data_IF_279907024295
#
_entry.id   IF_279907024295
#
_cell.length_a   1.000
_cell.length_b   1.000
_cell.length_c   1.000
_cell.angle_alpha   90.00
_cell.angle_beta   90.00
_cell.angle_gamma   90.00
#
_symmetry.space_group_name_H-M   'P 1'
#
loop_
_entity.id
_entity.type
_entity.pdbx_description
1 polymer ?
#
# COMPACT_ATOMS: atom_id res chain seq x y z
N UNK A 1 4.72 -33.89 2.90
CA UNK A 1 5.47 -33.55 1.98
C UNK A 1 4.71 -32.39 1.05
N UNK A 2 6.05 -31.24 1.18
CA UNK A 2 6.20 -29.66 1.00
C UNK A 2 5.90 -30.07 -0.03
N UNK A 3 5.13 -29.14 -1.28
CA UNK A 3 4.74 -29.18 -2.78
C UNK A 3 5.53 -28.08 -2.76
N UNK A 4 6.67 -28.37 -3.37
CA UNK A 4 7.48 -26.86 -4.07
C UNK A 4 6.50 -26.52 -5.60
N UNK A 5 5.89 -25.31 -4.95
CA UNK A 5 5.56 -25.09 -6.03
C UNK A 5 6.61 -23.97 -7.23
N UNK A 6 7.09 -24.46 -8.55
CA UNK A 6 7.82 -23.65 -9.26
C UNK A 6 7.26 -22.61 -9.84
N UNK A 7 7.86 -20.94 -9.28
CA UNK A 7 7.20 -19.84 -9.64
C UNK A 7 7.59 -20.10 -11.30
N UNK A 8 6.65 -19.78 -11.84
CA UNK A 8 6.85 -19.74 -13.50
C UNK A 8 7.26 -18.26 -13.33
N UNK A 9 8.95 -18.11 -13.99
CA UNK A 9 9.87 -16.78 -14.79
C UNK A 9 9.06 -16.24 -15.64
N UNK A 10 8.41 -15.10 -15.00
CA UNK A 10 7.84 -14.16 -15.92
C UNK A 10 8.90 -13.30 -16.20
N UNK A 11 9.47 -12.96 -17.44
CA UNK A 11 10.87 -12.29 -18.01
C UNK A 11 11.81 -11.65 -17.38
N UNK A 12 12.52 -12.50 -17.23
CA UNK A 12 13.71 -11.39 -16.97
C UNK A 12 14.26 -11.74 -15.37
N UNK A 13 13.83 -12.69 -14.89
CA UNK A 13 14.69 -13.00 -13.23
C UNK A 13 14.42 -12.58 -11.75
N UNK A 14 12.93 -11.50 -11.98
CA UNK A 14 11.96 -10.95 -10.88
C UNK A 14 11.51 -12.05 -10.17
N UNK A 15 12.12 -12.49 -8.78
CA UNK A 15 11.49 -12.89 -8.12
C UNK A 15 10.12 -12.38 -7.73
N UNK A 16 8.74 -13.33 -7.50
CA UNK A 16 8.07 -13.00 -6.54
C UNK A 16 7.85 -13.49 -5.09
N UNK A 17 7.06 -13.42 -4.36
CA UNK A 17 7.07 -13.63 -2.57
C UNK A 17 5.74 -13.27 -2.52
N UNK A 18 5.51 -13.77 -1.73
CA UNK A 18 3.96 -13.80 -0.77
C UNK A 18 3.87 -12.93 -0.08
N UNK A 19 2.43 -11.63 0.10
CA UNK A 19 2.83 -10.46 0.92
C UNK A 19 1.91 -11.13 2.78
N UNK A 20 3.07 -11.35 2.76
CA UNK A 20 2.34 -12.36 4.90
C UNK A 20 2.30 -13.25 4.44
N UNK A 21 1.24 -13.45 5.23
CA UNK A 21 0.13 -14.99 5.03
C UNK A 21 -1.14 -15.00 3.93
N UNK A 22 -0.77 -14.04 3.33
CA UNK A 22 -2.08 -14.15 2.25
C UNK A 22 -1.47 -15.03 0.84
N UNK A 23 -2.51 -15.06 0.07
CA UNK A 23 -2.99 -15.25 -1.68
C UNK A 23 -1.84 -14.77 -2.54
N UNK A 24 -2.14 -13.49 -1.89
CA UNK A 24 -1.38 -12.13 -2.80
C UNK A 24 0.16 -12.43 -3.15
N UNK A 25 0.74 -12.86 -4.50
CA UNK A 25 1.88 -12.53 -4.75
C UNK A 25 2.44 -11.01 -5.18
N UNK A 26 3.95 -10.41 -4.48
CA UNK A 26 4.11 -9.14 -5.50
C UNK A 26 5.55 -9.49 -5.75
N UNK A 27 6.36 -8.47 -6.62
CA UNK A 27 7.58 -8.67 -6.90
C UNK A 27 8.23 -8.66 -6.07
N UNK A 28 9.24 -8.93 -5.96
CA UNK A 28 10.48 -8.92 -4.76
C UNK A 28 11.14 -6.99 -4.76
N UNK A 29 10.95 -6.39 -6.03
CA UNK A 29 11.22 -5.02 -6.47
C UNK A 29 10.04 -4.43 -6.78
N UNK A 30 9.68 -2.95 -5.55
CA UNK A 30 8.37 -2.67 -5.95
C UNK A 30 8.89 -1.50 -6.52
N UNK A 31 7.72 -0.66 -7.43
CA UNK A 31 8.09 0.73 -8.13
C UNK A 31 7.25 1.85 -7.31
N UNK A 32 8.13 2.60 -6.84
CA UNK A 32 7.64 3.80 -5.81
C UNK A 32 7.55 5.24 -6.53
N UNK A 33 6.67 5.80 -6.53
CA UNK A 33 6.55 7.23 -7.05
C UNK A 33 6.85 8.41 -6.21
N UNK A 34 6.66 8.04 -5.29
CA UNK A 34 7.51 9.38 -4.09
C UNK A 34 7.34 10.91 -4.49
N UNK A 35 8.55 10.42 -4.87
CA UNK A 35 9.51 12.00 -5.01
C UNK A 35 9.35 12.49 -6.79
N UNK A 36 9.23 11.64 -7.35
CA UNK A 36 9.03 12.11 -8.70
C UNK A 36 8.16 11.81 -9.97
N UNK A 37 7.00 11.24 -9.80
CA UNK A 37 5.77 11.50 -10.59
C UNK A 37 4.88 13.07 -10.57
N UNK A 38 4.89 13.82 -11.39
CA UNK A 38 3.80 14.73 -11.25
C UNK A 38 4.73 16.12 -10.16
N UNK A 39 6.08 15.89 -10.11
CA UNK A 39 6.97 17.02 -9.17
C UNK A 39 8.39 17.21 -10.22
N UNK A 40 9.32 16.45 -9.96
CA UNK A 40 10.57 16.44 -10.40
C UNK A 40 10.83 15.73 -11.70
N UNK A 41 10.02 14.82 -12.26
CA UNK A 41 9.80 13.79 -13.21
C UNK A 41 8.98 14.33 -14.46
N UNK A 42 9.15 15.00 -15.59
CA UNK A 42 8.13 14.91 -16.46
C UNK A 42 7.54 14.01 -17.01
N UNK A 43 6.35 13.81 -17.11
CA UNK A 43 5.07 12.95 -17.36
C UNK A 43 5.46 11.44 -18.30
N UNK A 44 6.00 12.19 -19.31
CA UNK A 44 6.46 10.99 -20.09
C UNK A 44 7.39 10.42 -19.94
N UNK A 45 8.64 10.71 -19.31
CA UNK A 45 9.58 10.30 -18.61
C UNK A 45 9.16 9.27 -17.79
N UNK A 46 8.46 9.22 -17.17
CA UNK A 46 7.28 8.81 -15.50
C UNK A 46 7.05 7.69 -16.21
N UNK A 47 5.93 7.75 -17.41
CA UNK A 47 5.20 6.50 -18.12
C UNK A 47 6.59 5.62 -18.34
N UNK A 48 7.17 6.44 -19.24
CA UNK A 48 8.49 5.49 -19.48
C UNK A 48 9.47 4.16 -18.74
N UNK A 49 9.72 5.13 -17.26
CA UNK A 49 9.93 3.94 -16.60
C UNK A 49 8.63 3.27 -16.19
N UNK A 50 8.29 3.67 -15.33
CA UNK A 50 6.67 2.46 -15.62
C UNK A 50 6.97 1.36 -16.36
N UNK A 51 6.95 1.84 -17.76
CA UNK A 51 6.62 0.58 -18.77
C UNK A 51 7.92 -0.22 -18.95
N UNK A 52 9.28 0.62 -18.70
CA UNK A 52 10.36 -0.26 -18.11
C UNK A 52 10.43 -1.09 -16.95
N UNK A 53 9.87 -1.06 -15.52
CA UNK A 53 9.56 -1.32 -14.61
C UNK A 53 8.53 -2.55 -15.24
N UNK A 54 7.53 -2.91 -15.83
CA UNK A 54 6.81 -4.00 -16.32
C UNK A 54 7.37 -5.02 -17.30
N UNK A 55 8.23 -4.30 -17.96
CA UNK A 55 8.81 -4.80 -18.89
C UNK A 55 9.91 -5.97 -18.02
N UNK A 56 10.59 -4.91 -17.10
CA UNK A 56 11.58 -6.83 -16.17
C UNK A 56 10.81 -6.86 -15.23
N UNK A 57 9.38 -6.98 -15.15
CA UNK A 57 8.88 -8.01 -14.84
C UNK A 57 8.42 -7.07 -13.05
N UNK A 58 8.45 -6.20 -12.98
CA UNK A 58 8.29 -5.89 -11.63
C UNK A 58 6.38 -5.24 -11.40
N UNK A 59 5.72 -5.96 -11.11
CA UNK A 59 4.43 -5.92 -11.05
C UNK A 59 3.55 -5.12 -10.17
N UNK A 60 4.41 -4.52 -8.44
CA UNK A 60 4.08 -3.94 -7.48
C UNK A 60 4.44 -2.34 -7.94
N UNK A 61 3.05 -1.49 -7.77
CA UNK A 61 3.52 -0.23 -7.75
C UNK A 61 3.04 0.19 -6.23
N UNK A 62 4.04 0.79 -6.09
CA UNK A 62 3.26 1.88 -4.69
C UNK A 62 3.32 3.40 -4.80
N UNK A 63 2.49 3.98 -4.36
CA UNK A 63 2.02 5.54 -4.19
C UNK A 63 1.04 5.69 -3.20
N UNK A 64 0.98 7.37 -2.85
CA UNK A 64 0.21 7.88 -2.00
C UNK A 64 -0.42 8.78 -2.54
N UNK A 65 -1.94 8.83 -2.04
CA UNK A 65 -3.03 10.19 -2.03
C UNK A 65 -2.20 11.37 -2.18
N UNK A 66 -1.13 11.89 -1.05
CA UNK A 66 -0.75 13.28 -0.81
C UNK A 66 0.60 13.22 -1.88
N UNK A 67 1.05 12.60 -2.36
CA UNK A 67 2.15 12.58 -3.51
C UNK A 67 1.78 13.47 -4.50
N UNK A 68 2.74 14.53 -4.61
CA UNK A 68 2.97 15.26 -5.46
C UNK A 68 1.74 16.25 -6.14
N UNK A 69 0.94 16.86 -4.41
CA UNK A 69 -0.29 17.04 -4.34
C UNK A 69 -1.21 16.46 -5.17
N UNK A 70 -1.76 15.19 -4.59
CA UNK A 70 -2.26 14.22 -5.46
C UNK A 70 -1.49 13.82 -7.13
N UNK A 71 -1.02 14.95 -7.74
CA UNK A 71 -0.73 13.87 -9.37
C UNK A 71 -0.37 12.78 -9.38
N UNK A 72 0.33 12.54 -8.46
CA UNK A 72 1.50 11.09 -8.20
C UNK A 72 0.64 9.90 -9.23
N UNK A 73 -0.55 9.96 -8.35
CA UNK A 73 -1.37 8.75 -8.64
C UNK A 73 -2.33 8.98 -10.29
N UNK A 74 -2.73 10.02 -10.64
CA UNK A 74 -2.77 10.64 -11.51
C UNK A 74 -1.85 10.42 -12.94
N UNK A 75 -0.71 10.41 -12.92
CA UNK A 75 0.76 10.07 -13.58
C UNK A 75 0.80 8.60 -13.39
N UNK A 76 0.50 7.67 -12.45
CA UNK A 76 0.82 6.19 -12.13
C UNK A 76 -0.16 6.01 -12.90
N UNK A 77 -1.23 6.08 -13.28
CA UNK A 77 -2.87 5.85 -13.95
C UNK A 77 -2.71 6.21 -14.99
N UNK A 78 -2.24 7.29 -15.86
CA UNK A 78 -1.86 7.55 -17.12
C UNK A 78 -0.73 6.21 -17.85
N UNK A 79 0.72 6.27 -16.76
CA UNK A 79 1.49 4.94 -17.11
C UNK A 79 1.01 3.30 -17.22
N UNK A 80 -0.22 3.32 -16.67
CA UNK A 80 -0.73 2.03 -16.68
C UNK A 80 -1.97 1.61 -17.35
N UNK A 81 -2.30 2.78 -18.01
CA UNK A 81 -3.05 2.51 -19.31
C UNK A 81 -3.06 1.70 -20.54
N UNK A 82 -3.95 1.17 -20.26
CA UNK A 82 -3.88 -0.38 -21.16
C UNK A 82 -3.42 -1.09 -21.13
N UNK A 83 -2.46 -1.55 -20.13
CA UNK A 83 -2.07 -2.63 -18.90
C UNK A 83 -3.25 -3.50 -18.17
N UNK A 84 -3.19 -4.36 -18.89
CA UNK A 84 -3.98 -5.40 -17.64
C UNK A 84 -4.70 -5.29 -16.73
N UNK A 85 -5.55 -4.75 -15.74
CA UNK A 85 -5.65 -4.27 -14.67
C UNK A 85 -5.36 -5.64 -13.68
N UNK A 86 -5.34 -6.80 -13.48
CA UNK A 86 -5.04 -8.22 -13.17
C UNK A 86 -3.41 -8.58 -13.47
N UNK A 87 -2.48 -7.85 -13.65
CA UNK A 87 -1.59 -7.90 -14.33
C UNK A 87 -0.13 -6.96 -13.27
N UNK A 88 -1.05 -6.26 -12.42
CA UNK A 88 -0.11 -5.80 -11.48
C UNK A 88 -1.16 -5.25 -10.14
N UNK A 89 -0.34 -5.46 -9.15
CA UNK A 89 -0.52 -4.92 -7.70
C UNK A 89 -0.54 -2.97 -7.52
N UNK A 90 -2.09 -2.49 -7.65
CA UNK A 90 -1.81 -1.79 -6.93
C UNK A 90 -1.71 -0.94 -5.57
N UNK A 91 -0.64 0.15 -5.05
CA UNK A 91 -0.82 0.07 -3.64
C UNK A 91 -1.01 1.35 -3.69
N UNK A 92 -1.96 2.09 -2.96
CA UNK A 92 -1.80 3.43 -2.20
C UNK A 92 -1.68 3.68 -0.61
N UNK A 93 -1.86 4.86 -0.20
CA UNK A 93 -1.80 5.44 1.07
C UNK A 93 -2.14 6.72 1.47
N UNK A 94 -2.56 6.56 2.96
CA UNK A 94 -3.56 7.88 3.63
C UNK A 94 -3.38 7.82 4.74
N UNK A 95 -2.90 9.40 5.08
CA UNK A 95 -2.68 10.20 6.06
C UNK A 95 -2.57 11.57 5.90
N UNK A 96 -1.73 12.43 4.89
CA UNK A 96 -0.53 13.27 4.99
C UNK A 96 -1.99 14.43 4.53
N UNK A 97 -1.83 15.21 4.81
CA UNK A 97 -2.76 16.61 3.78
C UNK A 97 -3.45 16.21 3.05
N UNK A 98 -4.40 16.43 1.87
CA UNK A 98 -4.61 16.30 0.49
C UNK A 98 -5.28 17.71 0.52
N UNK A 99 -5.62 18.42 1.23
CA UNK A 99 -6.48 19.46 1.33
C UNK A 99 -6.22 20.84 2.27
N UNK A 100 -6.75 22.14 2.58
CA UNK A 100 -6.83 22.53 3.62
C UNK A 100 -7.98 22.73 5.04
N UNK A 101 -8.38 21.58 4.40
CA UNK A 101 -9.90 21.29 5.56
C UNK A 101 -9.28 20.25 6.90
N UNK A 102 -9.78 20.75 8.08
CA UNK A 102 -8.48 20.24 9.03
C UNK A 102 -9.18 18.42 8.78
N UNK A 103 -10.10 17.88 8.12
CA UNK A 103 -10.60 16.45 7.87
C UNK A 103 -9.97 16.27 6.97
N UNK A 104 -9.19 17.04 5.96
CA UNK A 104 -8.49 16.34 4.80
C UNK A 104 -7.04 15.28 5.01
N UNK A 105 -7.27 15.46 6.41
CA UNK A 105 -5.76 14.45 6.79
C UNK A 105 -6.08 13.41 8.13
N UNK A 106 -5.24 12.57 8.14
CA UNK A 106 -5.27 11.62 9.50
C UNK A 106 -5.89 10.39 9.10
N UNK A 107 -6.30 9.98 9.98
CA UNK A 107 -6.64 8.51 10.19
C UNK A 107 -8.52 8.51 10.56
N UNK A 108 -9.66 9.24 10.87
CA UNK A 108 -10.57 9.29 10.58
C UNK A 108 -11.46 8.78 9.65
N UNK A 109 -12.54 7.75 9.81
CA UNK A 109 -13.02 7.22 9.00
C UNK A 109 -13.68 7.98 7.95
N UNK A 110 -14.19 9.45 8.23
CA UNK A 110 -14.48 10.52 7.38
C UNK A 110 -13.20 10.13 5.85
N UNK A 111 -12.34 10.62 6.94
CA UNK A 111 -10.91 11.06 5.32
C UNK A 111 -10.66 9.44 5.18
N UNK A 112 -10.66 8.65 5.65
CA UNK A 112 -10.29 7.16 5.01
C UNK A 112 -10.99 6.60 3.77
N UNK A 113 -12.73 7.07 4.19
CA UNK A 113 -13.39 7.03 3.13
C UNK A 113 -12.96 7.54 2.06
N UNK A 114 -13.13 9.05 2.12
CA UNK A 114 -13.18 9.92 1.32
C UNK A 114 -11.72 9.78 0.65
N UNK A 115 -10.72 9.94 0.75
CA UNK A 115 -9.47 9.58 0.06
C UNK A 115 -9.32 8.49 -0.47
N UNK A 116 -10.04 7.09 -0.38
CA UNK A 116 -9.93 6.13 -0.89
C UNK A 116 -10.65 6.27 -2.34
N UNK A 117 -11.89 6.60 -1.54
CA UNK A 117 -12.62 7.00 -3.46
C UNK A 117 -12.32 7.85 -4.23
N UNK A 118 -11.35 9.05 -3.66
CA UNK A 118 -10.76 9.82 -4.41
C UNK A 118 -9.28 9.15 -5.30
N UNK A 119 -8.76 8.32 -4.26
CA UNK A 119 -7.60 7.77 -5.00
C UNK A 119 -7.80 6.72 -6.24
N UNK A 120 -9.27 6.42 -5.74
CA UNK A 120 -9.76 5.12 -7.15
C UNK A 120 -9.98 6.04 -8.68
N UNK A 121 -10.58 7.57 -8.28
CA UNK A 121 -10.59 8.26 -9.23
C UNK A 121 -9.48 8.25 -9.99
N UNK A 122 -8.40 8.94 -9.06
CA UNK A 122 -7.13 9.30 -9.78
C UNK A 122 -6.33 8.60 -10.63
N UNK A 123 -6.84 7.19 -9.82
CA UNK A 123 -5.86 5.86 -10.41
C UNK A 123 -6.81 5.28 -11.70
N UNK A 124 -7.91 5.36 -11.87
CA UNK A 124 -8.87 5.02 -12.94
C UNK A 124 -9.22 3.54 -12.51
N UNK A 125 -9.32 3.40 -11.02
CA UNK A 125 -9.68 1.69 -11.11
C UNK A 125 -10.77 1.49 -10.29
N UNK A 126 -11.49 0.19 -10.32
CA UNK A 126 -12.73 0.01 -9.12
C UNK A 126 -12.02 -0.38 -7.62
N UNK A 127 -11.00 -0.95 -7.60
CA UNK A 127 -10.08 -1.43 -6.54
C UNK A 127 -8.82 -0.90 -6.10
N UNK A 128 -8.30 -1.38 -5.11
CA UNK A 128 -6.79 -1.27 -4.75
C UNK A 128 -6.42 -2.67 -4.44
N UNK A 129 -5.24 -3.22 -4.15
CA UNK A 129 -4.78 -3.80 -3.84
C UNK A 129 -4.22 -4.23 -2.37
N UNK A 130 -3.56 -3.12 -2.03
CA UNK A 130 -3.44 -3.13 -0.95
C UNK A 130 -3.45 -1.43 -0.22
N UNK A 131 -4.38 -1.18 0.36
CA UNK A 131 -4.24 0.23 1.18
C UNK A 131 -3.43 0.47 2.38
N UNK A 132 -3.18 0.89 2.65
CA UNK A 132 -2.45 1.60 3.72
C UNK A 132 -2.55 2.39 4.52
N UNK A 133 -2.66 3.08 5.85
CA UNK A 133 -2.30 3.91 6.63
C UNK A 133 -0.70 4.00 6.68
N UNK A 134 -0.27 5.24 6.40
CA UNK A 134 0.22 6.24 5.65
C UNK A 134 1.51 6.55 6.89
N UNK A 135 0.54 6.66 8.49
CA UNK A 135 1.10 7.22 9.89
C UNK A 135 0.43 6.44 11.11
N UNK A 136 0.61 6.50 12.12
CA UNK A 136 -0.23 6.16 12.78
C UNK A 136 -0.87 7.53 13.34
N UNK A 137 -2.11 7.41 13.50
CA UNK A 137 -3.06 8.83 13.80
C UNK A 137 -3.18 8.89 15.66
N UNK A 138 -2.15 9.56 16.16
CA UNK A 138 -2.79 9.59 17.56
C UNK A 138 -4.30 10.69 17.98
N UNK A 139 -4.96 11.25 17.06
CA UNK A 139 -5.80 12.26 17.64
C UNK A 139 -7.11 10.86 16.97
N UNK A 140 -6.92 9.95 16.15
CA UNK A 140 -8.20 9.47 16.03
C UNK A 140 -8.19 7.89 16.94
N UNK A 141 -9.59 7.81 17.56
CA UNK A 141 -9.35 6.38 18.44
C UNK A 141 -9.09 5.29 17.46
N UNK A 142 -8.32 4.38 17.48
CA UNK A 142 -7.49 3.58 16.66
C UNK A 142 -8.87 2.58 16.03
N UNK A 143 -9.82 2.14 16.97
CA UNK A 143 -11.05 1.42 16.81
C UNK A 143 -11.59 1.90 15.11
N UNK A 144 -11.88 3.20 15.13
CA UNK A 144 -12.46 4.02 14.20
C UNK A 144 -11.94 4.01 12.86
N UNK A 145 -10.32 3.79 13.18
CA UNK A 145 -9.25 3.56 11.80
C UNK A 145 -9.66 2.34 11.28
N UNK A 146 -9.88 1.17 12.04
CA UNK A 146 -9.98 0.03 11.64
C UNK A 146 -10.84 -0.87 11.22
N UNK A 147 -12.06 -0.10 11.34
CA UNK A 147 -13.57 -0.25 11.36
C UNK A 147 -13.61 0.67 9.84
N UNK A 148 -12.79 1.64 9.59
CA UNK A 148 -13.04 2.21 8.18
C UNK A 148 -12.32 0.95 7.35
N UNK A 149 -11.34 0.52 7.36
CA UNK A 149 -10.17 -0.19 6.22
C UNK A 149 -11.19 -1.37 6.49
N UNK A 150 -11.82 -1.84 7.43
CA UNK A 150 -12.54 -3.30 7.32
C UNK A 150 -13.71 -2.43 6.13
N UNK A 151 -14.46 -1.85 6.47
CA UNK A 151 -15.35 -1.62 5.42
C UNK A 151 -15.03 -1.06 3.77
N UNK A 152 -14.20 -0.58 3.77
CA UNK A 152 -13.17 -0.64 2.38
C UNK A 152 -13.02 -2.05 2.08
N UNK A 153 -12.68 -3.36 2.40
CA UNK A 153 -12.68 -4.17 1.76
C UNK A 153 -14.09 -4.86 1.98
N UNK A 154 -15.14 -4.85 3.04
CA UNK A 154 -16.21 -5.04 2.61
C UNK A 154 -17.05 -4.58 1.73
N UNK A 155 -16.49 -3.33 1.42
CA UNK A 155 -17.25 -2.40 -0.01
C UNK A 155 -16.55 -3.28 -1.40
N UNK A 156 -15.72 -4.03 -1.19
CA UNK A 156 -14.84 -4.63 -2.37
C UNK A 156 -13.90 -3.45 -3.36
N UNK A 157 -13.58 -2.25 -2.46
CA UNK A 157 -12.60 -1.49 -2.99
C UNK A 157 -11.45 -1.72 -2.71
N UNK A 158 -10.95 -2.13 -1.57
CA UNK A 158 -9.62 -2.59 -1.14
C UNK A 158 -9.68 -4.10 -1.13
N UNK A 159 -8.47 -4.45 -1.29
CA UNK A 159 -8.07 -6.56 -1.58
C UNK A 159 -7.89 -6.54 0.05
N UNK A 160 -7.03 -5.83 0.06
CA UNK A 160 -6.02 -5.94 1.44
C UNK A 160 -5.48 -4.24 1.82
N UNK A 161 -5.00 -4.22 3.72
CA UNK A 161 -5.00 -3.73 4.21
C UNK A 161 -3.56 -3.84 4.88
N UNK A 162 -2.68 -2.38 5.41
CA UNK A 162 -1.31 -2.21 5.74
C UNK A 162 -1.54 -0.94 6.66
N UNK A 163 0.25 -1.09 6.88
CA UNK A 163 0.36 0.52 7.63
C UNK A 163 1.49 0.79 7.45
N UNK A 164 2.15 2.04 7.59
CA UNK A 164 3.82 2.72 7.41
C UNK A 164 4.65 3.12 8.59
N UNK A 165 5.37 2.61 9.06
CA UNK A 165 5.94 3.41 10.04
C UNK A 165 5.34 3.36 11.41
N UNK A 166 4.63 2.14 11.76
CA UNK A 166 4.31 1.65 12.91
C UNK A 166 4.85 1.36 14.05
N UNK A 167 5.00 1.37 15.24
CA UNK A 167 5.94 0.62 16.40
C UNK A 167 5.29 -0.36 17.03
N UNK A 168 5.43 -1.46 17.60
CA UNK A 168 5.54 -2.87 17.54
C UNK A 168 3.67 -2.60 18.98
N UNK A 169 4.24 -1.84 19.76
CA UNK A 169 2.71 -1.75 20.15
C UNK A 169 1.12 -1.17 19.77
N UNK A 170 1.87 -0.57 18.63
CA UNK A 170 0.75 0.23 17.86
C UNK A 170 0.28 -0.96 17.26
N UNK A 171 1.29 -1.60 16.11
CA UNK A 171 0.73 -3.45 15.48
C UNK A 171 -0.04 -4.07 16.53
N UNK A 172 0.45 -4.51 17.51
CA UNK A 172 -0.20 -5.20 18.40
C UNK A 172 -1.50 -4.74 19.44
N UNK A 173 -1.99 -3.66 19.30
CA UNK A 173 -3.09 -2.91 19.80
C UNK A 173 -3.73 -3.20 19.09
N UNK A 174 -3.62 -2.97 17.45
CA UNK A 174 -4.37 -2.92 16.29
C UNK A 174 -4.81 -4.25 16.16
N UNK A 175 -3.99 -5.39 16.22
CA UNK A 175 -4.02 -6.47 15.82
C UNK A 175 -5.23 -7.29 17.05
N UNK A 176 -5.42 -7.16 17.97
CA UNK A 176 -5.97 -7.25 19.05
C UNK A 176 -7.36 -6.66 19.28
N UNK A 177 -7.59 -5.03 18.73
CA UNK A 177 -8.83 -4.67 18.54
C UNK A 177 -9.79 -5.63 16.89
N UNK A 178 -8.74 -6.20 15.95
CA UNK A 178 -9.24 -6.36 14.43
C UNK A 178 -9.86 -7.78 15.00
N UNK A 179 -8.69 -8.94 15.62
CA UNK A 179 -9.46 -10.30 16.07
C UNK A 179 -10.96 -10.29 17.06
N UNK A 180 -10.41 -9.34 18.12
CA UNK A 180 -12.15 -9.13 19.32
C UNK A 180 -13.01 -8.71 18.37
N UNK A 181 -12.85 -7.84 16.82
CA UNK A 181 -13.86 -7.35 16.48
C UNK A 181 -14.62 -7.78 15.41
N UNK A 182 -13.73 -9.15 14.94
CA UNK A 182 -13.95 -10.09 13.63
C UNK A 182 -13.46 -9.06 12.38
N UNK A 183 -12.32 -7.86 12.07
CA UNK A 183 -12.08 -7.32 11.18
C UNK A 183 -11.01 -7.99 10.36
N UNK A 184 -10.80 -7.59 9.35
CA UNK A 184 -9.82 -8.32 8.31
C UNK A 184 -8.37 -7.45 8.92
N UNK A 185 -7.10 -8.18 9.09
CA UNK A 185 -6.09 -7.99 9.90
C UNK A 185 -5.40 -7.02 8.45
N UNK A 186 -4.48 -6.60 9.38
CA UNK A 186 -3.13 -5.87 8.40
C UNK A 186 -3.00 -7.14 7.94
N UNK A 187 -2.08 -6.91 6.87
CA UNK A 187 -1.34 -8.09 6.32
C UNK A 187 0.12 -7.87 5.74
N UNK A 188 0.16 -5.92 6.05
CA UNK A 188 1.70 -5.46 5.87
C UNK A 188 1.93 -4.38 6.30
N UNK A 189 3.63 -4.38 7.10
CA UNK A 189 4.27 -3.44 7.32
C UNK A 189 5.26 -2.77 6.22
N UNK A 190 5.05 -1.36 6.29
CA UNK A 190 6.01 -0.61 5.56
C UNK A 190 6.89 -0.06 6.10
N UNK A 191 7.98 -0.18 7.02
CA UNK A 191 8.94 0.57 7.24
C UNK A 191 10.19 0.96 6.60
N UNK A 192 10.62 1.92 7.06
CA UNK A 192 11.99 2.34 6.86
C UNK A 192 13.21 1.28 6.84
N UNK A 193 13.92 0.71 5.97
CA UNK A 193 15.00 -0.47 6.49
C UNK A 193 15.86 0.10 5.49
N UNK A 194 16.84 -0.26 5.70
CA UNK A 194 18.02 0.06 5.12
C UNK A 194 19.46 -0.56 6.19
N UNK A 195 20.66 -0.96 5.35
CA UNK A 195 21.80 -0.91 6.10
C UNK A 195 22.30 0.32 7.06
N UNK A 196 21.55 1.13 6.87
CA UNK A 196 22.23 2.23 7.96
C UNK A 196 21.07 2.56 8.53
N UNK A 197 19.69 2.05 7.96
CA UNK A 197 18.42 2.26 9.59
C UNK A 197 17.46 0.94 9.84
N UNK A 198 18.34 0.19 10.51
CA UNK A 198 17.80 -1.04 11.37
C UNK A 198 17.07 -1.22 12.55
N UNK A 199 16.47 -0.07 13.02
CA UNK A 199 15.71 0.32 14.57
C UNK A 199 14.18 -0.99 14.68
N UNK A 200 14.26 -1.13 13.25
CA UNK A 200 13.06 -2.28 12.99
C UNK A 200 13.28 -3.19 13.56
N UNK A 201 14.27 -4.00 13.59
CA UNK A 201 15.12 -5.38 13.92
C UNK A 201 14.94 -5.39 15.29
N UNK A 202 14.55 -4.64 16.44
CA UNK A 202 14.64 -4.98 17.65
C UNK A 202 12.68 -5.53 17.55
N UNK A 203 12.05 -5.00 17.53
CA UNK A 203 10.49 -5.14 18.04
C UNK A 203 9.51 -5.52 16.54
N UNK A 204 9.84 -4.69 15.74
CA UNK A 204 9.06 -4.52 14.36
C UNK A 204 8.80 -6.60 13.72
N UNK A 205 10.34 -6.31 13.40
CA UNK A 205 10.69 -7.53 12.41
C UNK A 205 10.24 -9.37 13.36
N UNK A 206 10.77 -8.91 14.60
CA UNK A 206 10.05 -10.24 14.96
C UNK A 206 8.72 -10.08 15.28
N UNK A 207 8.09 -9.51 15.36
CA UNK A 207 6.30 -8.93 15.54
C UNK A 207 5.85 -9.76 14.34
N UNK A 208 6.51 -8.89 13.21
CA UNK A 208 5.33 -9.23 12.15
C UNK A 208 5.61 -10.68 11.64
N UNK A 209 7.17 -11.21 11.75
CA UNK A 209 7.24 -12.63 11.69
C UNK A 209 6.28 -13.23 12.43
N UNK A 210 6.07 -13.28 13.37
CA UNK A 210 5.19 -13.59 14.27
C UNK A 210 4.02 -14.38 13.89
N UNK A 211 3.15 -12.60 13.64
CA UNK A 211 1.91 -12.51 13.31
C UNK A 211 1.49 -12.79 11.80
N UNK A 212 2.37 -12.84 10.82
CA UNK A 212 2.29 -13.06 9.46
C UNK A 212 2.07 -12.17 8.51
#
# INVERSE_FOLDING_TARGET
>A
MLATHHAQAYGGGMEYRRLGNTGMYVSEISYGNWITHGSQVETESAIKCVREALDQGITTFDTADVYAGTKAEVVLAKALKGVRRESYELFTNVYWPTGPGKNDRGLSRKHIMESCNASLKRLNTDHIDLYQAHRFDFETPLEETLSAFDDLIRQGKVSYIGFSEWNAKQISDALKIQDARGYNRFVSSQPQYSALWRVIEAEVVPLSTKEG
#
